data_IF_966410601904
#
_entry.id   IF_966410601904
#
_cell.length_a   1.000
_cell.length_b   1.000
_cell.length_c   1.000
_cell.angle_alpha   90.00
_cell.angle_beta   90.00
_cell.angle_gamma   90.00
#
_symmetry.space_group_name_H-M   'P 1'
#
loop_
_entity.id
_entity.type
_entity.pdbx_description
1 polymer ?
#
# COMPACT_ATOMS: atom_id res chain seq x y z
N UNK A 1 -21.46 -15.05 34.95
CA UNK A 1 -21.38 -15.42 33.25
C UNK A 1 -22.19 -14.44 32.44
N UNK A 2 -23.41 -13.86 32.37
CA UNK A 2 -24.05 -13.47 31.37
C UNK A 2 -23.77 -12.15 31.25
N UNK A 3 -23.36 -11.58 33.03
CA UNK A 3 -23.09 -9.81 32.94
C UNK A 3 -21.25 -9.94 31.97
N UNK A 4 -20.64 -10.87 32.25
CA UNK A 4 -19.23 -10.59 31.24
C UNK A 4 -19.66 -10.97 29.63
N UNK A 5 -20.89 -11.42 29.49
CA UNK A 5 -21.30 -11.45 27.99
C UNK A 5 -21.66 -10.36 27.41
N UNK A 6 -22.80 -9.80 28.32
CA UNK A 6 -23.08 -8.33 28.04
C UNK A 6 -21.88 -7.48 27.79
N UNK A 7 -20.86 -7.42 28.76
CA UNK A 7 -19.86 -6.20 28.21
C UNK A 7 -19.08 -6.62 27.05
N UNK A 8 -18.55 -7.56 27.50
CA UNK A 8 -18.01 -8.50 26.00
C UNK A 8 -18.92 -8.33 24.56
N UNK A 9 -19.91 -8.12 24.05
CA UNK A 9 -21.01 -7.96 23.21
C UNK A 9 -20.94 -6.78 23.26
N UNK A 10 -20.82 -5.47 24.29
CA UNK A 10 -20.90 -4.40 24.13
C UNK A 10 -19.64 -3.73 23.67
N UNK A 11 -18.49 -4.40 23.93
CA UNK A 11 -17.34 -3.93 23.47
C UNK A 11 -17.35 -4.42 21.94
N UNK A 12 -17.83 -5.65 21.42
CA UNK A 12 -17.36 -5.65 20.17
C UNK A 12 -18.29 -4.94 19.29
N UNK A 13 -19.39 -4.48 19.65
CA UNK A 13 -20.76 -3.34 18.80
C UNK A 13 -20.03 -2.00 19.30
N UNK A 14 -19.06 -1.88 19.75
CA UNK A 14 -18.55 -0.19 19.86
C UNK A 14 -17.30 -0.40 18.80
N UNK A 15 -16.57 -1.55 19.47
CA UNK A 15 -15.66 -1.71 17.49
C UNK A 15 -15.96 -1.82 16.60
N UNK A 16 -16.92 -2.26 16.08
CA UNK A 16 -17.17 -2.52 14.86
C UNK A 16 -18.23 -1.04 14.56
N UNK A 17 -18.47 0.01 15.52
CA UNK A 17 -18.92 1.09 14.64
C UNK A 17 -17.80 2.29 14.71
N UNK A 18 -16.46 1.52 14.74
CA UNK A 18 -15.26 2.50 14.54
C UNK A 18 -14.82 2.53 12.96
N UNK A 19 -15.24 1.46 12.46
CA UNK A 19 -15.13 1.37 10.66
C UNK A 19 -15.54 2.17 9.96
N UNK A 20 -15.28 3.24 10.31
CA UNK A 20 -15.83 4.61 9.38
C UNK A 20 -15.47 4.11 7.83
N UNK A 21 -16.26 3.70 6.94
CA UNK A 21 -15.91 3.54 5.76
C UNK A 21 -14.76 4.65 5.08
N UNK A 22 -13.55 4.19 4.15
CA UNK A 22 -12.83 5.59 3.61
C UNK A 22 -13.74 6.38 2.37
N UNK A 23 -13.58 7.32 2.59
CA UNK A 23 -14.24 8.49 1.50
C UNK A 23 -13.13 8.34 0.23
N UNK A 24 -12.02 8.78 0.84
CA UNK A 24 -10.87 8.99 -0.26
C UNK A 24 -9.46 8.21 0.52
N UNK A 25 -9.33 7.79 -0.89
CA UNK A 25 -7.56 6.72 -0.81
C UNK A 25 -7.20 7.22 -1.41
N UNK A 26 -5.68 8.05 -0.63
CA UNK A 26 -4.45 8.48 -1.67
C UNK A 26 -3.60 6.67 -1.92
N UNK A 27 -3.02 7.05 -2.34
CA UNK A 27 -2.23 5.56 -2.62
C UNK A 27 -0.51 6.35 -3.37
N UNK A 28 0.36 6.16 -2.46
CA UNK A 28 1.69 6.53 -2.56
C UNK A 28 2.59 5.22 -3.06
N UNK A 29 3.51 5.27 -3.80
CA UNK A 29 4.30 4.17 -4.07
C UNK A 29 5.92 5.01 -4.83
N UNK A 30 6.07 4.38 -4.03
CA UNK A 30 7.97 4.99 -4.21
C UNK A 30 8.61 3.87 -5.25
N UNK A 31 8.73 4.00 -6.41
CA UNK A 31 9.22 2.85 -7.07
C UNK A 31 10.51 2.65 -6.70
N UNK A 32 11.01 1.54 -5.89
CA UNK A 32 12.03 0.97 -5.65
C UNK A 32 12.54 1.58 -4.30
N UNK A 33 11.44 1.99 -3.60
CA UNK A 33 11.46 2.15 -2.16
C UNK A 33 11.71 1.48 -1.04
N UNK A 34 12.96 0.85 -0.92
CA UNK A 34 12.99 -0.23 -0.05
C UNK A 34 13.55 0.40 1.46
N UNK A 35 13.64 -0.68 2.61
CA UNK A 35 13.74 0.07 3.81
C UNK A 35 15.37 1.06 4.17
N UNK A 36 15.96 0.48 2.98
CA UNK A 36 17.61 1.44 3.29
C UNK A 36 17.20 2.64 2.80
N UNK A 37 16.44 3.02 1.64
CA UNK A 37 16.35 3.91 0.66
C UNK A 37 15.88 5.18 2.03
N UNK A 38 14.62 4.59 2.69
CA UNK A 38 13.51 5.72 3.39
C UNK A 38 14.84 5.44 4.67
N UNK A 39 15.44 4.80 5.38
CA UNK A 39 16.39 4.84 6.19
C UNK A 39 17.94 5.73 5.84
N UNK A 40 18.04 5.77 4.65
CA UNK A 40 19.31 6.45 4.15
C UNK A 40 18.86 8.29 4.02
N UNK A 41 17.60 8.50 3.37
CA UNK A 41 16.32 9.62 3.49
C UNK A 41 16.70 10.16 5.07
N UNK A 42 16.42 9.47 5.75
CA UNK A 42 16.04 10.06 7.17
C UNK A 42 17.26 10.31 8.00
N UNK A 43 18.16 9.73 7.15
CA UNK A 43 19.83 9.83 8.12
C UNK A 43 20.45 11.40 7.63
N UNK A 44 19.87 11.45 6.24
CA UNK A 44 20.28 12.44 4.86
C UNK A 44 19.97 13.86 5.89
N UNK A 45 18.50 13.64 6.46
CA UNK A 45 17.41 14.89 6.78
C UNK A 45 18.00 15.33 8.18
N UNK A 46 18.32 14.56 8.85
CA UNK A 46 19.22 14.53 10.55
C UNK A 46 20.63 15.54 10.03
N UNK A 47 21.51 14.52 8.99
CA UNK A 47 22.51 15.64 8.69
C UNK A 47 21.85 17.10 8.12
N UNK A 48 21.49 17.05 7.56
CA UNK A 48 20.60 18.52 6.87
C UNK A 48 20.46 19.92 8.03
N UNK A 49 19.96 19.03 9.45
CA UNK A 49 19.55 19.64 10.48
C UNK A 49 20.98 20.18 11.22
N UNK A 50 22.12 19.22 10.84
CA UNK A 50 23.12 19.50 11.81
C UNK A 50 23.22 18.61 13.35
N UNK A 51 22.82 17.13 12.81
CA UNK A 51 22.28 16.21 14.13
C UNK A 51 23.07 14.68 13.62
N UNK A 52 23.44 14.43 14.45
CA UNK A 52 23.59 12.87 14.23
C UNK A 52 22.40 11.91 14.63
N UNK A 53 21.98 10.70 13.71
CA UNK A 53 20.71 10.09 14.18
C UNK A 53 19.64 10.27 12.46
N UNK A 54 18.07 10.06 12.70
CA UNK A 54 17.57 10.03 11.96
C UNK A 54 16.41 10.94 11.82
N UNK A 55 16.11 11.73 10.82
CA UNK A 55 14.89 12.91 10.89
C UNK A 55 13.74 11.80 10.60
N UNK A 56 12.34 11.24 10.97
CA UNK A 56 11.09 10.97 10.32
C UNK A 56 10.85 10.91 9.44
N UNK A 57 10.27 10.55 8.28
CA UNK A 57 9.62 10.87 6.78
C UNK A 57 8.00 11.20 7.66
N UNK A 58 7.23 11.87 7.04
CA UNK A 58 5.90 11.73 7.55
C UNK A 58 5.63 10.36 7.30
N UNK A 59 5.52 9.89 6.28
CA UNK A 59 5.03 8.30 5.95
C UNK A 59 5.21 7.63 6.80
N UNK A 60 6.84 7.78 7.83
CA UNK A 60 7.15 6.56 8.62
C UNK A 60 6.22 6.88 10.22
N UNK A 61 6.30 8.07 10.22
CA UNK A 61 5.40 8.40 10.97
C UNK A 61 3.87 7.78 11.42
N UNK A 62 3.50 6.99 10.51
CA UNK A 62 1.75 6.64 10.47
C UNK A 62 1.59 5.51 11.41
N UNK A 63 0.51 5.12 11.74
CA UNK A 63 -0.05 4.54 13.55
C UNK A 63 0.30 3.01 12.62
N UNK A 64 0.09 2.70 11.87
CA UNK A 64 0.13 1.38 11.30
C UNK A 64 1.25 1.06 10.30
N UNK A 65 1.93 -0.14 10.07
CA UNK A 65 3.17 -0.17 9.55
C UNK A 65 3.14 -2.00 8.84
N UNK A 66 3.41 -2.48 8.16
CA UNK A 66 3.13 -3.64 7.52
C UNK A 66 3.99 -3.90 6.23
N UNK A 67 5.04 -5.22 6.34
CA UNK A 67 5.63 -5.89 5.78
C UNK A 67 4.91 -6.92 4.15
N UNK A 68 5.67 -6.46 3.01
CA UNK A 68 4.94 -7.23 2.12
C UNK A 68 6.37 -8.16 1.44
N UNK A 69 5.86 -9.19 1.14
CA UNK A 69 6.50 -9.93 0.51
C UNK A 69 6.44 -9.94 -1.94
N UNK A 70 7.53 -9.12 -2.34
CA UNK A 70 7.12 -8.94 -3.42
C UNK A 70 7.97 -9.68 -5.17
N UNK A 71 7.97 -10.71 -4.50
CA UNK A 71 8.61 -11.88 -5.60
C UNK A 71 7.45 -11.93 -6.33
N UNK A 72 7.59 -11.99 -7.77
CA UNK A 72 6.89 -12.13 -8.76
C UNK A 72 6.41 -13.83 -8.93
N UNK A 73 5.19 -13.76 -9.85
CA UNK A 73 4.73 -15.05 -9.82
C UNK A 73 6.19 -16.25 -10.61
N UNK A 74 6.76 -15.64 -11.36
CA UNK A 74 8.03 -16.40 -12.06
C UNK A 74 9.25 -16.00 -11.95
N UNK A 75 9.80 -14.93 -10.66
CA UNK A 75 10.70 -14.89 -9.94
C UNK A 75 11.11 -14.15 -8.71
N UNK A 76 11.77 -14.39 -7.73
CA UNK A 76 12.84 -13.74 -6.67
C UNK A 76 12.41 -12.40 -6.43
N UNK A 77 12.92 -11.79 -7.51
CA UNK A 77 13.00 -10.31 -7.87
C UNK A 77 11.95 -9.68 -9.18
N UNK A 78 10.87 -9.27 -8.51
CA UNK A 78 9.87 -8.78 -9.16
C UNK A 78 10.70 -7.38 -10.13
N UNK A 79 10.23 -7.25 -11.20
CA UNK A 79 10.45 -5.86 -11.88
C UNK A 79 9.00 -4.94 -11.67
N UNK A 80 9.02 -3.71 -11.95
CA UNK A 80 8.02 -2.71 -11.61
C UNK A 80 6.52 -2.71 -12.29
N UNK A 81 6.45 -3.69 -13.89
CA UNK A 81 5.52 -4.10 -14.39
C UNK A 81 4.74 -5.22 -13.60
N UNK A 82 5.06 -6.06 -12.98
CA UNK A 82 4.90 -7.29 -12.20
C UNK A 82 4.38 -6.71 -10.83
N UNK A 83 5.34 -6.01 -10.01
CA UNK A 83 4.86 -5.54 -8.73
C UNK A 83 3.71 -4.42 -9.60
N UNK A 84 3.96 -3.33 -9.96
CA UNK A 84 2.10 -2.47 -10.21
C UNK A 84 1.03 -3.31 -10.50
N UNK A 85 0.69 -4.39 -11.26
CA UNK A 85 0.14 -5.09 -11.38
C UNK A 85 -0.36 -5.50 -10.31
N UNK A 86 0.27 -6.50 -9.36
CA UNK A 86 0.01 -6.84 -7.96
C UNK A 86 -1.12 -5.65 -7.22
N UNK A 87 -0.07 -4.28 -6.95
CA UNK A 87 -0.44 -3.22 -6.31
C UNK A 87 -1.49 -2.78 -6.73
N UNK A 88 -2.05 -3.00 -7.81
CA UNK A 88 -3.09 -2.27 -8.55
C UNK A 88 -4.25 -3.18 -8.82
N UNK A 89 -4.23 -4.62 -9.03
CA UNK A 89 -5.35 -5.57 -9.14
C UNK A 89 -5.17 -6.50 -7.78
N UNK A 90 -4.53 -6.92 -6.98
CA UNK A 90 -4.41 -7.41 -5.77
C UNK A 90 -3.59 -9.09 -6.34
N UNK A 91 -3.11 -9.09 -8.00
CA UNK A 91 -3.09 -10.46 -8.05
C UNK A 91 -1.50 -10.48 -8.39
N UNK A 92 -0.84 -11.27 -8.51
CA UNK A 92 0.63 -11.85 -8.65
C UNK A 92 0.95 -11.98 -10.14
N UNK A 93 1.73 -11.78 -11.15
CA UNK A 93 1.43 -12.21 -12.56
C UNK A 93 3.20 -12.21 -12.88
N UNK A 94 3.75 -12.27 -13.49
CA UNK A 94 5.20 -12.64 -14.34
C UNK A 94 5.98 -11.39 -14.78
N UNK A 95 6.92 -11.61 -14.84
CA UNK A 95 7.95 -9.99 -14.88
C UNK A 95 7.49 -9.62 -16.50
N UNK A 96 7.21 -8.56 -16.27
CA UNK A 96 6.83 -8.05 -18.24
C UNK A 96 5.10 -7.62 -18.27
N UNK A 97 4.84 -8.49 -17.24
CA UNK A 97 3.18 -8.10 -17.26
C UNK A 97 2.34 -7.15 -17.11
N UNK A 98 2.01 -6.80 -17.52
CA UNK A 98 0.89 -5.26 -16.70
C UNK A 98 -0.72 -5.63 -17.36
N UNK A 99 -1.67 -5.74 -15.87
CA UNK A 99 -2.87 -5.86 -15.95
C UNK A 99 -3.84 -7.37 -16.56
N UNK A 100 -2.30 -8.19 -16.53
CA UNK A 100 -3.33 -9.66 -16.92
C UNK A 100 -2.47 -10.06 -15.51
N UNK A 101 -3.13 -11.50 -15.61
CA UNK A 101 -2.36 -12.84 -15.01
C UNK A 101 -1.91 -14.06 -15.00
N UNK A 102 -0.86 -14.68 -14.87
CA UNK A 102 -0.51 -15.51 -14.98
C UNK A 102 -1.07 -16.57 -16.75
N UNK A 103 -2.29 -16.53 -16.44
CA UNK A 103 -2.93 -17.56 -17.61
C UNK A 103 -3.29 -16.47 -18.38
N UNK A 104 -2.59 -15.00 -18.71
CA UNK A 104 -2.95 -13.60 -19.69
C UNK A 104 -4.34 -13.56 -19.52
N UNK A 105 -5.26 -13.55 -18.52
CA UNK A 105 -6.38 -12.79 -18.59
C UNK A 105 -6.21 -11.84 -18.27
N UNK A 106 -7.07 -10.59 -18.59
CA UNK A 106 -6.83 -9.25 -18.27
C UNK A 106 -7.77 -9.21 -17.08
N UNK A 107 -7.27 -8.68 -16.19
CA UNK A 107 -7.55 -8.08 -14.96
C UNK A 107 -7.55 -6.82 -13.73
N UNK A 108 -8.78 -6.77 -12.96
CA UNK A 108 -9.11 -5.02 -12.95
C UNK A 108 -8.27 -4.61 -12.15
N UNK A 109 -8.15 -3.52 -12.28
CA UNK A 109 -7.26 -2.26 -11.06
C UNK A 109 -8.51 -2.26 -10.09
N UNK A 110 -7.87 -1.66 -9.30
CA UNK A 110 -8.71 -0.92 -7.96
C UNK A 110 -9.03 0.54 -8.82
N UNK A 111 -8.62 1.14 -9.15
CA UNK A 111 -8.89 2.68 -9.77
C UNK A 111 -9.92 2.50 -10.78
N UNK A 112 -10.38 1.25 -11.80
CA UNK A 112 -10.96 1.08 -12.93
C UNK A 112 -11.86 0.27 -11.79
N UNK A 113 -11.98 -0.71 -10.88
CA UNK A 113 -13.35 -0.89 -9.94
C UNK A 113 -13.92 0.84 -8.85
N UNK A 114 -12.99 1.10 -8.59
CA UNK A 114 -13.27 2.82 -8.02
C UNK A 114 -14.36 3.46 -9.47
N UNK A 115 -13.35 3.28 -10.37
CA UNK A 115 -14.21 4.63 -11.11
C UNK A 115 -15.98 3.58 -11.40
N UNK A 116 -15.99 2.14 -11.95
CA UNK A 116 -17.15 1.36 -12.23
C UNK A 116 -18.27 2.00 -11.02
N UNK A 117 -17.62 1.94 -10.23
CA UNK A 117 -18.62 2.95 -8.54
C UNK A 117 -18.27 4.10 -8.50
N UNK A 118 -18.73 4.72 -9.77
CA UNK A 118 -18.87 6.19 -9.77
C UNK A 118 -17.92 6.68 -9.10
N UNK A 119 -16.95 6.50 -8.60
CA UNK A 119 -15.83 7.71 -7.58
C UNK A 119 -14.78 8.38 -9.05
N UNK A 120 -14.40 9.31 -8.66
CA UNK A 120 -13.06 9.91 -9.40
C UNK A 120 -11.70 9.35 -9.31
N UNK A 121 -10.96 9.06 -10.33
CA UNK A 121 -9.98 8.27 -10.34
C UNK A 121 -8.74 9.72 -11.04
N UNK A 122 -7.62 9.44 -10.57
CA UNK A 122 -6.81 10.38 -11.05
C UNK A 122 -4.99 9.79 -10.40
N UNK A 123 -4.10 10.14 -11.91
CA UNK A 123 -2.88 9.24 -11.65
C UNK A 123 -2.10 10.06 -11.72
N UNK A 124 -0.81 10.30 -11.13
CA UNK A 124 -0.05 11.13 -11.50
C UNK A 124 1.04 10.41 -11.15
N UNK A 125 2.28 10.83 -11.77
CA UNK A 125 3.80 10.36 -11.73
C UNK A 125 5.07 11.54 -12.24
N UNK A 126 5.77 11.44 -11.80
CA UNK A 126 7.11 11.66 -11.90
C UNK A 126 7.74 11.18 -13.29
N UNK A 127 7.25 10.25 -13.55
CA UNK A 127 7.50 9.39 -14.79
C UNK A 127 6.85 9.32 -16.30
N UNK A 128 6.73 9.09 -17.39
CA UNK A 128 6.04 9.16 -18.15
C UNK A 128 5.04 8.16 -18.61
N UNK A 129 3.91 8.97 -18.92
CA UNK A 129 2.41 8.24 -19.11
C UNK A 129 1.93 8.07 -20.37
#
# INVERSE_FOLDING_TARGET
>A
MKRFMYVLLFVLLTGATYAQQAKYVFYFIGDGMGVNQVNGTEMYLAEQEGRIGVTPLLFTQFPAVGVATTFSATNSVTDSSAAGTALATGVKTYNGAIGIDDQKNVIQSVAEKAKKAGKKVGVTTSVSV
#
